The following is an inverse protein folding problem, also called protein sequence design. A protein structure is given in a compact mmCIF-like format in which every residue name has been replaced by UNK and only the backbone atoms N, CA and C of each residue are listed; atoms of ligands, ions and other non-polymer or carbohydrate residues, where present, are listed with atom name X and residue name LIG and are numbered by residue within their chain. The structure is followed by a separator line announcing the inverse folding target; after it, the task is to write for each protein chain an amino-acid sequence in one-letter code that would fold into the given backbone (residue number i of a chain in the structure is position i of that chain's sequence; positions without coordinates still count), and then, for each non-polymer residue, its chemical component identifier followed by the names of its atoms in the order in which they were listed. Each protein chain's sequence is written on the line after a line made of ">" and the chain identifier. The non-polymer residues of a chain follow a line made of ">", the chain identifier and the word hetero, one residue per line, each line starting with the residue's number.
data_IF_819080556558
#
_entry.id   IF_819080556558
#
_cell.length_a   1.000
_cell.length_b   1.000
_cell.length_c   1.000
_cell.angle_alpha   90.00
_cell.angle_beta   90.00
_cell.angle_gamma   90.00
#
_symmetry.space_group_name_H-M   'P 1'
#
loop_
_entity.id
_entity.type
_entity.pdbx_description
1 polymer ?
#
# COMPACT_ATOMS: atom_id res chain seq x y z
N UNK A 1 -22.51 29.98 10.55
CA UNK A 1 -23.97 29.01 10.97
C UNK A 1 -22.78 27.62 10.79
N UNK A 2 -22.30 26.91 11.51
CA UNK A 2 -21.92 25.84 11.78
C UNK A 2 -22.40 24.61 10.81
N UNK A 3 -22.01 24.08 9.66
CA UNK A 3 -21.90 22.83 8.77
C UNK A 3 -22.31 21.77 9.53
N UNK A 4 -22.93 20.69 9.66
CA UNK A 4 -22.98 19.63 10.70
C UNK A 4 -21.73 18.74 10.05
N UNK A 5 -21.48 18.86 11.61
CA UNK A 5 -19.83 17.60 11.23
C UNK A 5 -20.59 16.16 11.00
N UNK A 6 -21.49 15.90 10.39
CA UNK A 6 -22.25 14.65 10.11
C UNK A 6 -22.13 14.12 8.81
N UNK A 7 -22.02 15.32 7.98
CA UNK A 7 -21.82 15.02 6.30
C UNK A 7 -20.52 15.08 6.00
N UNK A 8 -19.50 15.42 6.75
CA UNK A 8 -17.98 15.02 6.43
C UNK A 8 -17.70 13.94 6.63
N UNK A 9 -17.71 12.99 7.17
CA UNK A 9 -17.29 11.27 6.90
C UNK A 9 -18.00 10.51 5.94
N UNK A 10 -18.91 10.53 5.47
CA UNK A 10 -18.83 10.21 3.80
C UNK A 10 -18.03 11.09 2.61
N UNK A 11 -17.78 12.51 3.08
CA UNK A 11 -17.13 13.30 2.00
C UNK A 11 -15.88 12.08 2.33
N UNK A 12 -14.99 11.95 3.34
CA UNK A 12 -14.21 11.92 3.25
C UNK A 12 -13.29 10.50 2.57
N UNK A 13 -14.32 9.17 2.95
CA UNK A 13 -14.46 8.10 2.30
C UNK A 13 -14.73 8.05 1.20
N UNK A 14 -15.26 8.87 -0.19
CA UNK A 14 -15.29 9.25 -0.94
C UNK A 14 -13.85 9.86 -1.43
N UNK A 15 -13.27 10.45 -0.77
CA UNK A 15 -12.05 11.36 -1.53
C UNK A 15 -10.55 10.33 -1.30
N UNK A 16 -10.86 9.45 -0.55
CA UNK A 16 -9.90 8.36 -0.58
C UNK A 16 -10.72 7.31 -1.21
N UNK A 17 -11.85 6.65 -1.63
CA UNK A 17 -11.92 6.10 -2.86
C UNK A 17 -11.35 6.55 -4.19
N UNK A 18 -11.56 8.26 -4.48
CA UNK A 18 -10.76 8.40 -5.93
C UNK A 18 -9.96 8.41 -5.95
N UNK A 19 -8.63 9.04 -4.61
CA UNK A 19 -7.61 8.53 -4.41
C UNK A 19 -7.02 7.31 -4.67
N UNK A 20 -7.35 6.17 -4.29
CA UNK A 20 -7.20 4.59 -4.91
C UNK A 20 -7.56 4.47 -6.21
N UNK A 21 -8.59 5.14 -6.65
CA UNK A 21 -8.77 4.85 -8.23
C UNK A 21 -7.56 5.59 -9.02
N UNK A 22 -7.79 6.91 -8.75
CA UNK A 22 -6.32 7.59 -9.15
C UNK A 22 -4.86 6.74 -8.96
N UNK A 23 -4.96 5.94 -7.97
CA UNK A 23 -3.24 5.21 -7.66
C UNK A 23 -3.38 4.07 -8.64
N UNK A 24 -4.39 3.50 -9.30
CA UNK A 24 -4.49 2.66 -10.43
C UNK A 24 -4.51 2.76 -11.81
N UNK A 25 -4.18 4.16 -11.95
CA UNK A 25 -3.77 4.75 -13.05
C UNK A 25 -2.77 4.54 -14.32
N UNK A 26 -2.63 4.18 -15.39
CA UNK A 26 -1.14 4.01 -15.76
C UNK A 26 -0.36 5.04 -15.94
N UNK A 27 0.00 5.71 -14.86
CA UNK A 27 0.98 7.07 -15.47
C UNK A 27 1.67 7.15 -14.22
N UNK A 28 3.12 7.26 -14.33
CA UNK A 28 4.01 6.94 -13.26
C UNK A 28 3.88 8.22 -12.02
N UNK A 29 4.02 9.40 -12.82
CA UNK A 29 4.31 10.90 -11.86
C UNK A 29 2.57 11.03 -11.36
N UNK A 30 1.55 10.52 -11.74
CA UNK A 30 0.22 10.89 -10.59
C UNK A 30 0.69 9.74 -9.65
N UNK A 31 1.15 8.23 -9.79
CA UNK A 31 1.21 7.69 -8.98
C UNK A 31 2.12 7.42 -7.72
N UNK A 32 3.35 8.20 -8.32
CA UNK A 32 4.61 9.19 -7.19
C UNK A 32 3.38 9.65 -6.11
N UNK A 33 2.75 10.79 -6.44
CA UNK A 33 1.85 11.83 -6.13
C UNK A 33 0.89 11.30 -5.41
N UNK A 34 0.18 10.39 -5.57
CA UNK A 34 -0.63 8.97 -4.66
C UNK A 34 0.19 8.03 -3.67
N UNK A 35 1.21 7.86 -4.21
CA UNK A 35 2.41 6.91 -3.06
C UNK A 35 2.56 8.27 -2.09
N UNK A 36 3.29 9.31 -2.50
CA UNK A 36 3.32 10.50 -1.20
C UNK A 36 2.84 10.50 -0.05
N UNK A 37 1.33 10.76 -0.71
CA UNK A 37 0.30 10.25 0.15
C UNK A 37 -0.05 9.01 1.28
N UNK A 38 0.10 8.23 0.69
CA UNK A 38 -0.23 6.56 0.84
C UNK A 38 0.79 6.64 2.09
N UNK A 39 2.04 6.75 1.64
CA UNK A 39 4.08 6.85 2.71
C UNK A 39 3.51 7.68 4.08
N UNK A 40 2.94 8.78 3.72
CA UNK A 40 2.57 10.07 5.02
C UNK A 40 1.72 9.28 5.69
N UNK A 41 0.63 9.20 5.13
CA UNK A 41 -0.59 7.99 5.92
C UNK A 41 -0.30 6.66 6.42
N UNK A 42 0.32 5.99 5.97
CA UNK A 42 0.82 4.52 6.43
C UNK A 42 1.86 4.72 8.29
N UNK A 43 2.53 5.47 7.62
CA UNK A 43 3.63 6.22 8.56
C UNK A 43 3.02 6.88 10.16
N UNK A 44 1.80 7.89 9.46
CA UNK A 44 1.50 8.83 10.88
C UNK A 44 0.69 7.36 11.92
N UNK A 45 -0.56 6.31 10.80
CA UNK A 45 -1.28 5.09 11.75
C UNK A 45 0.07 4.16 12.07
N UNK A 46 1.07 4.02 11.55
CA UNK A 46 2.22 3.11 12.13
C UNK A 46 2.47 3.76 13.09
N UNK A 47 3.06 4.91 13.50
CA UNK A 47 3.59 5.85 15.08
C UNK A 47 2.57 6.11 15.64
N UNK A 48 1.23 5.92 15.81
CA UNK A 48 -0.04 5.71 17.17
C UNK A 48 0.01 4.45 17.58
N UNK A 49 1.20 2.99 16.67
CA UNK A 49 0.74 1.75 17.42
C UNK A 49 1.59 2.09 18.96
N UNK A 50 2.76 2.20 19.11
CA UNK A 50 3.31 2.44 20.33
C UNK A 50 2.57 3.43 21.52
N UNK A 51 1.99 4.58 20.94
CA UNK A 51 1.38 5.37 22.57
C UNK A 51 0.41 3.96 23.16
N UNK A 52 -0.47 3.74 22.38
CA UNK A 52 -1.38 3.07 22.42
C UNK A 52 -1.50 1.59 23.66
N UNK A 53 -0.01 0.98 23.95
CA UNK A 53 0.08 0.03 24.64
C UNK A 53 1.27 0.73 25.69
N UNK A 54 1.80 1.90 25.94
CA UNK A 54 2.26 2.57 27.17
C UNK A 54 1.73 2.91 27.79
N UNK A 55 -0.10 3.40 27.62
CA UNK A 55 -0.64 4.18 28.65
C UNK A 55 -1.20 2.75 30.05
N UNK A 56 -0.61 3.59 31.05
CA UNK A 56 -0.76 2.66 32.44
C UNK A 56 -2.51 2.36 32.24
N UNK A 57 -2.64 1.00 32.47
CA UNK A 57 -4.39 0.90 32.66
C UNK A 57 -5.11 1.45 33.31
N UNK A 58 -4.53 2.42 34.72
CA UNK A 58 -5.54 2.97 35.33
C UNK A 58 -5.42 4.58 35.10
N UNK A 59 -4.91 4.46 33.54
CA UNK A 59 -5.68 6.14 33.16
C UNK A 59 -6.41 5.67 31.71
N UNK A 60 -7.00 4.62 31.41
CA UNK A 60 -8.25 4.06 30.74
C UNK A 60 -9.25 3.98 32.00
N UNK A 61 -9.57 5.66 31.76
CA UNK A 61 -10.67 6.14 32.55
C UNK A 61 -12.28 6.00 31.73
N UNK A 62 -13.06 5.31 31.55
CA UNK A 62 -14.66 4.98 30.80
C UNK A 62 -14.47 4.58 28.55
N UNK A 63 -14.69 3.50 29.60
CA UNK A 63 -15.72 2.88 27.85
C UNK A 63 -15.10 3.68 26.41
N UNK A 64 -13.34 3.31 26.34
CA UNK A 64 -12.96 3.70 25.06
C UNK A 64 -13.05 2.07 23.86
N UNK A 65 -13.94 0.98 24.43
CA UNK A 65 -14.19 0.02 23.53
C UNK A 65 -15.29 0.03 22.50
N UNK A 66 -15.66 1.49 21.90
CA UNK A 66 -16.78 1.42 21.41
C UNK A 66 -16.38 2.87 19.86
N UNK A 67 -15.49 3.62 20.16
CA UNK A 67 -14.78 4.57 19.19
C UNK A 67 -13.45 3.92 18.09
N UNK A 68 -14.32 3.55 16.83
CA UNK A 68 -13.07 2.36 15.97
C UNK A 68 -12.03 3.50 16.03
N UNK A 69 -10.44 2.85 16.09
CA UNK A 69 -9.42 3.20 16.21
C UNK A 69 -9.46 3.90 14.67
N UNK A 70 -8.73 5.33 14.31
CA UNK A 70 -8.19 5.64 13.29
C UNK A 70 -7.89 4.26 12.47
N UNK A 71 -6.96 3.17 12.58
CA UNK A 71 -6.79 2.34 11.82
C UNK A 71 -8.02 1.73 11.65
N UNK A 72 -8.97 1.19 12.50
CA UNK A 72 -10.12 0.51 11.46
C UNK A 72 -10.91 1.41 10.83
N UNK A 73 -11.17 2.62 10.75
CA UNK A 73 -11.54 3.18 9.83
C UNK A 73 -11.25 3.25 8.19
N UNK A 74 -9.51 3.17 8.38
CA UNK A 74 -8.98 3.42 7.39
C UNK A 74 -8.67 1.40 6.79
N UNK A 75 -9.21 0.75 7.45
CA UNK A 75 -8.79 -0.67 7.19
C UNK A 75 -8.68 -1.07 5.20
N UNK A 76 -9.99 -1.00 5.60
CA UNK A 76 -10.86 -1.17 3.87
C UNK A 76 -10.00 -0.25 2.72
N UNK A 77 -9.95 0.81 2.90
CA UNK A 77 -9.09 1.47 1.92
C UNK A 77 -7.73 1.15 1.74
N UNK A 78 -6.98 0.96 3.28
CA UNK A 78 -5.56 0.15 3.52
C UNK A 78 -5.10 -1.46 2.63
N UNK A 79 -6.45 -2.30 2.53
CA UNK A 79 -6.49 -3.13 1.87
C UNK A 79 -6.50 -2.70 0.46
N UNK A 80 -6.97 -2.09 -0.03
CA UNK A 80 -7.04 -1.77 -1.83
C UNK A 80 -5.62 -1.02 -1.57
N UNK A 81 -5.52 -0.08 -0.98
CA UNK A 81 -3.90 0.04 -0.84
C UNK A 81 -2.74 -0.94 -1.17
N UNK A 82 -3.15 -2.18 -0.18
CA UNK A 82 -1.88 -3.35 -0.11
C UNK A 82 -1.76 -3.88 -2.02
N UNK A 83 -3.35 -3.54 -2.20
CA UNK A 83 -3.33 -4.57 -3.67
C UNK A 83 -2.81 -3.93 -4.42
N UNK A 84 -2.53 -2.38 -4.54
CA UNK A 84 -2.32 -1.71 -5.59
C UNK A 84 -0.61 -1.88 -5.16
N UNK A 85 -0.05 -1.80 -4.43
CA UNK A 85 1.29 -1.89 -3.90
C UNK A 85 2.29 -3.15 -4.29
N UNK A 86 1.74 -4.18 -3.85
CA UNK A 86 1.83 -5.55 -4.26
C UNK A 86 1.95 -5.54 -6.57
N UNK A 87 0.59 -4.75 -6.67
CA UNK A 87 -0.09 -5.03 -8.27
C UNK A 87 1.33 -4.51 -8.92
N UNK A 88 1.63 -3.47 -8.30
CA UNK A 88 2.37 -2.13 -9.12
C UNK A 88 4.09 -2.17 -8.92
N UNK A 89 4.60 -3.24 -7.56
CA UNK A 89 6.00 -2.93 -7.40
C UNK A 89 6.72 -2.71 -8.31
N UNK A 90 7.57 -1.64 -8.28
CA UNK A 90 8.63 -0.79 -8.99
C UNK A 90 9.48 -1.74 -8.81
N UNK A 91 10.52 -2.40 -9.86
CA UNK A 91 11.54 -3.14 -9.79
C UNK A 91 12.72 -2.69 -8.71
N UNK A 92 13.23 -4.11 -8.01
CA UNK A 92 14.38 -3.66 -7.46
C UNK A 92 15.64 -3.74 -7.87
N UNK A 93 16.55 -3.08 -7.57
CA UNK A 93 18.03 -2.92 -7.29
C UNK A 93 18.52 -4.36 -7.62
N UNK A 94 18.46 -5.37 -6.90
CA UNK A 94 18.66 -6.69 -6.76
C UNK A 94 18.34 -7.51 -8.32
N UNK A 95 17.61 -7.17 -9.08
CA UNK A 95 16.87 -7.45 -10.22
C UNK A 95 17.41 -7.14 -11.76
N UNK A 96 18.33 -7.54 -11.95
CA UNK A 96 18.91 -7.40 -13.10
C UNK A 96 18.84 -7.75 -14.72
N UNK A 97 17.93 -8.67 -14.23
CA UNK A 97 17.63 -9.79 -15.52
C UNK A 97 16.07 -9.21 -16.11
N UNK A 98 15.88 -8.55 -17.39
CA UNK A 98 14.95 -7.97 -17.67
C UNK A 98 15.05 -8.23 -19.35
N UNK A 99 13.81 -8.11 -19.54
CA UNK A 99 13.14 -8.41 -20.74
C UNK A 99 12.96 -7.52 -21.49
N UNK A 100 13.67 -7.46 -23.13
CA UNK A 100 14.10 -6.53 -23.58
C UNK A 100 12.34 -6.19 -24.75
N UNK A 101 12.85 -5.15 -25.77
CA UNK A 101 11.36 -4.65 -26.45
C UNK A 101 11.42 -6.18 -27.29
N UNK A 102 12.48 -6.94 -27.27
CA UNK A 102 12.02 -8.06 -28.05
C UNK A 102 11.88 -9.42 -27.86
N UNK A 103 11.57 -9.06 -26.72
CA UNK A 103 11.48 -10.81 -25.48
C UNK A 103 12.55 -11.25 -25.40
N UNK A 104 13.46 -10.95 -25.39
CA UNK A 104 15.07 -11.16 -25.14
C UNK A 104 15.30 -11.60 -23.56
N UNK A 105 15.77 -12.37 -22.72
CA UNK A 105 15.99 -12.00 -21.39
C UNK A 105 17.32 -11.37 -21.36
N UNK A 106 17.98 -10.26 -21.23
CA UNK A 106 19.11 -9.57 -21.05
C UNK A 106 19.41 -9.37 -19.75
N UNK A 107 21.06 -9.17 -19.21
CA UNK A 107 21.12 -8.13 -18.67
C UNK A 107 21.22 -6.44 -18.40
N UNK A 108 21.12 -5.97 -17.56
CA UNK A 108 20.64 -4.39 -17.56
C UNK A 108 21.84 -4.14 -16.08
N UNK A 109 22.84 -3.54 -16.88
CA UNK A 109 23.66 -3.10 -15.57
C UNK A 109 23.44 -0.87 -15.25
N UNK A 110 23.00 -0.73 -16.21
CA UNK A 110 22.56 0.88 -15.73
C UNK A 110 21.16 0.84 -14.98
N UNK A 111 21.62 1.65 -13.83
CA UNK A 111 20.51 1.54 -12.91
C UNK A 111 19.88 2.81 -13.12
N UNK A 112 18.51 2.84 -12.91
CA UNK A 112 17.37 4.48 -13.23
C UNK A 112 17.19 4.89 -11.50
N UNK A 113 17.87 6.27 -11.27
CA UNK A 113 17.85 6.51 -9.86
C UNK A 113 16.56 6.90 -9.32
N UNK A 114 15.48 7.44 -10.34
CA UNK A 114 13.77 7.75 -10.26
C UNK A 114 13.37 6.30 -9.83
N UNK A 115 13.80 5.13 -10.98
CA UNK A 115 13.10 3.48 -10.34
C UNK A 115 13.63 2.93 -9.13
N UNK A 116 14.81 3.82 -8.96
CA UNK A 116 15.35 3.15 -7.41
C UNK A 116 14.63 3.60 -5.94
N UNK A 117 14.29 4.88 -6.44
CA UNK A 117 13.55 5.82 -5.52
C UNK A 117 12.13 5.71 -5.20
N UNK A 118 11.37 5.24 -6.30
CA UNK A 118 10.28 4.81 -6.12
C UNK A 118 10.13 3.38 -5.87
N UNK A 119 10.79 2.25 -6.00
CA UNK A 119 11.15 1.22 -4.92
C UNK A 119 11.47 1.08 -4.13
N UNK A 120 12.36 2.27 -3.49
CA UNK A 120 12.39 2.39 -2.01
C UNK A 120 11.24 3.00 -1.18
N UNK A 121 10.60 4.51 -2.07
CA UNK A 121 9.25 4.69 -1.00
C UNK A 121 8.00 3.78 -1.14
N UNK A 122 7.75 2.83 -2.47
CA UNK A 122 7.05 1.58 -2.56
C UNK A 122 7.12 0.76 -1.17
N UNK A 123 8.34 -0.23 -1.21
CA UNK A 123 8.95 -1.14 -0.03
C UNK A 123 8.54 -0.10 1.11
N UNK A 124 9.12 0.79 1.44
CA UNK A 124 8.87 1.68 2.98
C UNK A 124 6.84 1.88 3.12
N UNK A 125 6.12 1.66 2.17
CA UNK A 125 4.73 2.66 2.57
C UNK A 125 4.57 1.02 2.56
N UNK A 126 4.67 -0.29 1.74
CA UNK A 126 4.46 -1.52 1.86
C UNK A 126 4.94 -2.55 3.72
N UNK A 127 5.65 -1.86 3.87
CA UNK A 127 6.08 -1.87 5.05
C UNK A 127 5.26 -1.47 6.24
N UNK A 128 4.78 -0.50 6.50
CA UNK A 128 4.02 0.36 7.06
C UNK A 128 2.95 -0.53 7.35
N UNK A 129 2.03 -0.59 5.67
CA UNK A 129 0.97 -1.35 5.51
C UNK A 129 1.13 -2.79 6.20
N UNK A 130 2.25 -3.75 5.93
CA UNK A 130 2.19 -5.24 6.93
C UNK A 130 2.31 -4.82 8.12
N UNK A 131 3.00 -3.58 8.88
CA UNK A 131 3.11 -3.62 10.16
C UNK A 131 1.19 -3.45 10.86
N UNK A 132 0.50 -2.91 9.89
CA UNK A 132 -0.86 -2.18 10.25
C UNK A 132 -1.43 -3.37 9.81
N UNK A 133 -1.55 -4.19 9.36
CA UNK A 133 -1.90 -5.71 9.14
C UNK A 133 -1.57 -6.87 8.29
N UNK A 134 -0.53 -7.49 9.27
CA UNK A 134 0.37 -8.51 8.17
C UNK A 134 -0.69 -10.02 8.03
N UNK A 135 -1.77 -10.02 8.24
CA UNK A 135 -2.61 -11.02 7.90
C UNK A 135 -3.62 -10.66 6.48
N UNK A 136 -3.67 -9.45 6.35
CA UNK A 136 -4.49 -8.93 5.00
C UNK A 136 -3.24 -8.87 4.37
N UNK A 137 -1.82 -8.46 4.55
CA UNK A 137 -0.92 -8.57 3.44
C UNK A 137 -0.50 -10.23 2.91
N UNK A 138 -0.62 -10.80 3.95
CA UNK A 138 -0.09 -11.74 3.51
C UNK A 138 -1.03 -12.82 2.89
N UNK A 139 -2.82 -12.58 3.23
CA UNK A 139 -3.41 -13.41 2.19
C UNK A 139 -3.80 -12.21 0.66
N UNK A 140 -3.25 -11.14 1.11
CA UNK A 140 -3.47 -10.79 -0.68
C UNK A 140 -2.20 -11.31 -1.35
N UNK A 141 -1.34 -11.55 -0.94
CA UNK A 141 -0.10 -11.52 -1.46
C UNK A 141 0.05 -13.67 -2.03
N UNK A 142 -0.90 -14.41 -0.74
CA UNK A 142 -0.91 -15.89 -1.27
C UNK A 142 -2.23 -15.83 -2.10
N UNK A 143 -3.29 -15.01 -2.46
CA UNK A 143 -4.49 -14.91 -2.88
C UNK A 143 -3.23 -14.64 -4.62
N UNK A 144 -2.38 -13.70 -4.95
CA UNK A 144 -2.08 -13.22 -6.09
C UNK A 144 -1.25 -14.40 -6.34
N UNK A 145 -0.22 -15.16 -5.65
CA UNK A 145 0.53 -16.06 -6.28
C UNK A 145 -0.03 -17.37 -6.42
N UNK A 146 -1.38 -17.69 -5.75
CA UNK A 146 -2.40 -18.49 -6.10
C UNK A 146 -2.91 -18.54 -8.03
N UNK A 147 -3.14 -16.97 -8.08
CA UNK A 147 -3.62 -17.00 -9.69
C UNK A 147 -2.32 -16.94 -10.41
N UNK A 148 -1.24 -17.12 -10.26
CA UNK A 148 -0.17 -17.10 -10.87
C UNK A 148 -0.20 -18.91 -11.26
N UNK A 149 -0.36 -19.78 -10.06
CA UNK A 149 -0.16 -20.99 -10.30
C UNK A 149 -1.11 -21.66 -10.81
N UNK A 150 -2.54 -21.12 -10.64
CA UNK A 150 -3.72 -21.66 -11.61
C UNK A 150 -4.07 -21.27 -13.20
N UNK A 151 -3.25 -20.46 -13.37
CA UNK A 151 -3.10 -19.52 -14.81
C UNK A 151 -4.10 -18.84 -14.89
N UNK A 152 -4.80 -18.19 -13.82
CA UNK A 152 -5.85 -17.17 -14.24
C UNK A 152 -5.68 -15.66 -14.60
N UNK A 153 -4.53 -15.32 -13.84
CA UNK A 153 -3.29 -14.31 -14.35
C UNK A 153 -2.18 -14.46 -14.25
N UNK A 154 -1.57 -15.40 -15.00
CA UNK A 154 0.04 -15.24 -15.61
C UNK A 154 0.31 -14.61 -16.78
N UNK A 155 1.34 -13.82 -15.60
CA UNK A 155 1.93 -13.02 -16.81
C UNK A 155 4.00 -12.78 -16.04
N UNK A 156 4.26 -12.78 -17.10
CA UNK A 156 5.92 -12.70 -16.81
C UNK A 156 5.92 -10.85 -15.50
N UNK A 157 5.29 -10.15 -16.31
CA UNK A 157 5.18 -8.82 -15.30
C UNK A 157 4.45 -9.16 -14.44
N UNK A 158 3.25 -9.69 -13.84
CA UNK A 158 2.10 -9.54 -12.82
C UNK A 158 2.95 -10.93 -11.31
N UNK A 159 3.92 -12.06 -12.08
CA UNK A 159 4.54 -12.85 -11.80
C UNK A 159 6.08 -11.90 -10.80
N UNK A 160 6.55 -11.24 -11.54
CA UNK A 160 7.94 -10.32 -11.10
C UNK A 160 7.18 -9.48 -10.11
N UNK A 161 5.84 -9.02 -10.45
CA UNK A 161 5.81 -7.42 -9.10
C UNK A 161 4.99 -8.06 -7.83
N UNK A 162 4.65 -9.34 -7.84
CA UNK A 162 4.47 -10.37 -6.63
C UNK A 162 5.63 -10.68 -5.80
N UNK A 163 6.51 -11.39 -6.23
CA UNK A 163 7.60 -11.61 -6.01
C UNK A 163 8.76 -9.83 -6.35
N UNK A 164 8.71 -9.30 -6.11
CA UNK A 164 9.30 -7.95 -5.95
C UNK A 164 9.20 -7.24 -4.57
#
# INVERSE_FOLDING_TARGET
>A
MLTPMNNVLPSRNKTLQYLVLTSEVEEVEIFKICLEYWNILSAELYREVPYQQIAPSYLRTGNSNNVPTRRQFYSVILSKVRRIMISRMARPEEVLVVENERGEVVREFMKDTDAINLYKNMRETLVYLTHLDYVDTESIMTEKLANQVNNTEWSWKNLNTVCF
#
